data_IF_901490554277
#
_entry.id   IF_901490554277
#
_cell.length_a   1.000
_cell.length_b   1.000
_cell.length_c   1.000
_cell.angle_alpha   90.00
_cell.angle_beta   90.00
_cell.angle_gamma   90.00
#
_symmetry.space_group_name_H-M   'P 1'
#
loop_
_entity.id
_entity.type
_entity.pdbx_description
1 polymer ?
#
# COMPACT_ATOMS: atom_id res chain seq x y z
N UNK A 1 12.93 -14.52 -81.62
CA UNK A 1 12.58 -16.09 -80.85
C UNK A 1 12.72 -14.60 -79.81
N UNK A 2 11.92 -14.19 -79.38
CA UNK A 2 12.04 -13.33 -77.68
C UNK A 2 11.73 -14.27 -76.65
N UNK A 3 12.66 -14.06 -75.75
CA UNK A 3 12.35 -14.66 -74.41
C UNK A 3 11.91 -13.05 -73.52
N UNK A 4 10.23 -13.78 -73.04
CA UNK A 4 9.91 -12.71 -72.30
C UNK A 4 10.26 -12.80 -70.33
N UNK A 5 10.99 -12.55 -70.11
CA UNK A 5 10.97 -12.30 -68.55
C UNK A 5 10.36 -11.31 -67.85
N UNK A 6 9.37 -12.27 -66.93
CA UNK A 6 8.18 -12.30 -66.02
C UNK A 6 8.95 -11.90 -64.35
N UNK A 7 9.23 -10.51 -64.53
CA UNK A 7 9.91 -10.36 -63.10
C UNK A 7 8.48 -10.81 -61.94
N UNK A 8 8.85 -11.19 -61.08
CA UNK A 8 7.79 -10.99 -59.87
C UNK A 8 8.20 -10.22 -58.76
N UNK A 9 7.19 -9.27 -59.27
CA UNK A 9 7.58 -8.38 -57.42
C UNK A 9 7.23 -8.81 -56.63
N UNK A 10 8.05 -9.72 -55.23
CA UNK A 10 7.44 -9.75 -54.14
C UNK A 10 6.84 -8.81 -53.13
N UNK A 11 6.16 -7.89 -52.92
CA UNK A 11 5.45 -7.47 -52.51
C UNK A 11 5.53 -8.01 -50.92
N UNK A 12 6.66 -7.60 -49.88
CA UNK A 12 7.31 -7.92 -49.04
C UNK A 12 6.11 -7.22 -47.84
N UNK A 13 4.85 -7.33 -47.70
CA UNK A 13 3.88 -6.96 -46.57
C UNK A 13 4.49 -7.31 -45.25
N UNK A 14 5.91 -5.89 -44.75
CA UNK A 14 5.84 -6.07 -43.44
C UNK A 14 4.73 -5.81 -42.51
N UNK A 15 4.12 -6.73 -42.06
CA UNK A 15 2.84 -6.45 -41.22
C UNK A 15 3.87 -5.88 -40.00
N UNK A 16 3.31 -4.45 -39.72
CA UNK A 16 3.79 -4.12 -38.27
C UNK A 16 2.97 -4.27 -37.40
N UNK A 17 2.73 -5.27 -36.34
CA UNK A 17 2.43 -5.51 -35.25
C UNK A 17 2.63 -5.03 -34.45
N UNK A 18 2.02 -3.45 -34.31
CA UNK A 18 2.01 -2.61 -32.87
C UNK A 18 1.40 -3.35 -32.03
N UNK A 19 2.07 -4.30 -31.38
CA UNK A 19 2.13 -4.52 -29.60
C UNK A 19 1.41 -3.74 -29.06
N UNK A 20 0.06 -3.40 -29.09
CA UNK A 20 -0.14 -2.17 -27.76
C UNK A 20 0.00 -2.97 -26.70
N UNK A 21 0.86 -2.85 -25.88
CA UNK A 21 1.01 -3.30 -24.71
C UNK A 21 -0.54 -2.85 -23.55
N UNK A 22 -1.29 -3.44 -23.26
CA UNK A 22 -2.38 -2.99 -22.64
C UNK A 22 -1.85 -2.76 -21.40
N UNK A 23 -1.55 -1.42 -20.97
CA UNK A 23 -1.05 -0.70 -19.88
C UNK A 23 -2.41 -1.65 -18.75
N UNK A 24 -2.08 -2.86 -18.15
CA UNK A 24 -2.73 -3.41 -16.80
C UNK A 24 -2.96 -2.37 -16.25
N UNK A 25 -4.50 -2.01 -15.90
CA UNK A 25 -4.97 -1.26 -15.37
C UNK A 25 -5.23 -1.10 -13.49
N UNK A 26 -4.58 -0.65 -13.39
CA UNK A 26 -4.07 -0.34 -11.86
C UNK A 26 -5.50 -0.39 -10.77
N UNK A 27 -5.83 -1.49 -9.64
CA UNK A 27 -6.71 -1.59 -9.05
C UNK A 27 -7.51 -0.28 -8.34
N UNK A 28 -6.50 0.76 -8.71
CA UNK A 28 -7.04 2.16 -8.01
C UNK A 28 -6.08 2.78 -9.09
N UNK A 29 -6.76 4.52 -8.66
CA UNK A 29 -6.76 5.67 -9.60
C UNK A 29 -6.81 7.04 -8.60
N UNK A 30 -6.51 8.09 -9.33
CA UNK A 30 -6.21 9.01 -8.43
C UNK A 30 -7.82 9.55 -8.17
N UNK A 31 -7.64 10.17 -6.90
CA UNK A 31 -9.09 10.39 -6.13
C UNK A 31 -9.89 9.03 -5.78
N UNK A 32 -9.25 8.21 -5.91
CA UNK A 32 -9.47 6.88 -4.91
C UNK A 32 -9.56 7.25 -3.68
N UNK A 33 -10.82 7.05 -2.85
CA UNK A 33 -10.76 7.03 -1.19
C UNK A 33 -11.14 5.86 -0.74
N UNK A 34 -11.11 5.49 0.44
CA UNK A 34 -11.49 4.52 1.03
C UNK A 34 -11.32 4.98 2.39
N UNK A 35 -13.23 5.25 3.46
CA UNK A 35 -13.34 5.52 4.34
C UNK A 35 -13.55 4.14 5.55
N UNK A 36 -12.43 4.17 6.62
CA UNK A 36 -12.91 3.06 7.22
C UNK A 36 -13.54 3.78 8.72
N UNK A 37 -14.56 2.64 9.50
CA UNK A 37 -14.82 2.63 10.97
C UNK A 37 -13.82 2.08 12.11
N UNK A 38 -13.15 2.79 12.52
CA UNK A 38 -12.70 2.24 13.69
C UNK A 38 -13.12 1.82 15.07
N UNK A 39 -12.63 0.42 15.52
CA UNK A 39 -13.07 0.17 16.86
C UNK A 39 -11.74 -0.56 17.63
N UNK A 40 -11.98 -0.03 18.64
CA UNK A 40 -10.79 -1.10 20.00
C UNK A 40 -11.28 -1.59 20.73
N UNK A 41 -11.07 -3.03 21.07
CA UNK A 41 -11.72 -3.64 21.86
C UNK A 41 -13.27 -3.24 21.89
N UNK A 42 -13.52 -3.67 20.55
CA UNK A 42 -15.59 -3.43 20.27
C UNK A 42 -15.85 -2.09 20.60
N UNK A 43 -15.40 -0.74 21.15
CA UNK A 43 -15.55 0.33 21.71
C UNK A 43 -14.95 0.81 20.04
N UNK A 44 -16.45 1.97 19.37
CA UNK A 44 -16.02 2.62 18.62
C UNK A 44 -15.19 3.89 19.10
N UNK A 45 -13.94 4.04 18.25
CA UNK A 45 -13.05 4.80 18.24
C UNK A 45 -12.74 5.61 17.52
N UNK A 46 -12.90 5.42 16.08
CA UNK A 46 -13.72 6.82 15.47
C UNK A 46 -13.40 6.44 13.58
N UNK A 47 -12.39 6.76 12.87
CA UNK A 47 -12.11 6.43 11.31
C UNK A 47 -10.95 6.60 11.34
N UNK A 48 -10.79 6.00 9.82
CA UNK A 48 -9.38 5.89 9.30
C UNK A 48 -9.91 6.16 7.57
N UNK A 49 -8.49 6.87 6.91
CA UNK A 49 -8.61 7.25 5.50
C UNK A 49 -7.90 6.59 4.92
N UNK A 50 -8.00 6.04 3.64
CA UNK A 50 -6.66 5.77 2.77
C UNK A 50 -6.82 6.49 1.00
N UNK A 51 -6.44 7.65 0.54
CA UNK A 51 -6.59 8.16 -0.34
C UNK A 51 -5.56 8.21 -1.03
N UNK A 52 -5.58 8.21 -2.37
CA UNK A 52 -4.59 8.22 -4.04
C UNK A 52 -5.15 9.78 -4.26
N UNK A 53 -4.09 10.87 -3.66
CA UNK A 53 -4.28 12.08 -3.79
C UNK A 53 -3.82 12.75 -5.34
N UNK A 54 -2.74 12.27 -5.90
CA UNK A 54 -2.53 13.36 -6.99
C UNK A 54 -1.24 11.76 -7.63
N UNK A 55 -0.86 12.11 -8.72
CA UNK A 55 0.81 11.83 -8.86
C UNK A 55 1.65 13.13 -9.22
N UNK A 56 2.28 12.98 -8.24
CA UNK A 56 3.55 13.91 -7.90
C UNK A 56 5.13 13.63 -9.14
N UNK A 57 5.78 14.48 -9.06
CA UNK A 57 7.15 14.29 -9.23
C UNK A 57 8.18 14.33 -7.77
N UNK A 58 8.92 13.06 -7.92
CA UNK A 58 9.82 13.06 -6.48
C UNK A 58 10.91 12.19 -7.16
N UNK A 59 12.20 13.39 -6.92
CA UNK A 59 13.82 13.19 -7.41
C UNK A 59 13.58 12.64 -8.97
N UNK A 60 12.73 14.00 -9.56
CA UNK A 60 12.76 13.56 -11.52
C UNK A 60 12.36 12.31 -11.13
N UNK A 61 11.06 11.18 -10.81
CA UNK A 61 10.85 10.47 -10.99
C UNK A 61 9.23 10.71 -11.01
N UNK A 62 8.15 10.02 -11.32
CA UNK A 62 6.29 10.22 -11.00
C UNK A 62 6.30 9.07 -9.86
N UNK A 63 5.68 9.52 -9.29
CA UNK A 63 5.26 9.04 -7.66
C UNK A 63 3.74 8.96 -7.55
N UNK A 64 3.25 7.79 -7.01
CA UNK A 64 1.74 8.19 -6.56
C UNK A 64 1.90 8.63 -5.18
N UNK A 65 1.31 9.78 -5.03
CA UNK A 65 1.08 10.32 -3.56
C UNK A 65 -0.47 10.12 -2.85
N UNK A 66 0.17 9.44 -1.85
CA UNK A 66 -1.20 8.90 -1.12
C UNK A 66 -1.10 8.98 0.23
N UNK A 67 -2.11 9.33 0.68
CA UNK A 67 -2.33 9.62 2.36
C UNK A 67 -3.32 8.56 3.10
N UNK A 68 -2.99 8.10 3.82
CA UNK A 68 -3.54 8.18 5.51
C UNK A 68 -3.87 9.10 6.19
N UNK A 69 -5.01 8.88 6.64
CA UNK A 69 -5.36 10.03 8.02
C UNK A 69 -6.60 8.93 9.29
N UNK A 70 -5.75 9.20 10.71
CA UNK A 70 -6.38 8.56 11.66
C UNK A 70 -7.30 9.71 12.41
N UNK A 71 -8.38 9.71 12.85
CA UNK A 71 -8.91 10.61 13.87
C UNK A 71 -10.27 9.92 14.54
N UNK A 72 -10.17 10.11 16.05
CA UNK A 72 -10.72 9.64 16.94
C UNK A 72 -12.21 10.66 16.71
N UNK A 73 -13.49 9.61 17.34
CA UNK A 73 -14.51 10.44 16.97
C UNK A 73 -14.73 11.19 18.46
N UNK A 74 -16.10 11.88 18.77
CA UNK A 74 -15.87 13.04 19.48
C UNK A 74 -16.02 12.23 21.27
N UNK A 75 -16.43 10.74 21.50
CA UNK A 75 -16.72 10.13 22.44
C UNK A 75 -15.19 9.86 22.67
N UNK A 76 -14.22 9.01 22.34
CA UNK A 76 -13.20 8.61 22.15
C UNK A 76 -11.89 9.53 22.67
N UNK A 77 -12.50 10.58 21.79
CA UNK A 77 -11.29 11.90 22.10
C UNK A 77 -11.82 12.44 23.46
N UNK A 78 -12.34 12.05 24.60
CA UNK A 78 -12.44 12.75 25.73
C UNK A 78 -11.19 11.95 26.87
N UNK A 79 -11.01 10.38 25.87
CA UNK A 79 -10.25 9.77 26.70
C UNK A 79 -8.77 9.66 26.09
N UNK A 80 -8.48 9.55 24.61
CA UNK A 80 -7.52 9.81 23.85
C UNK A 80 -7.71 10.55 23.01
N UNK A 81 -6.90 11.34 22.10
CA UNK A 81 -7.51 12.20 21.25
C UNK A 81 -6.31 11.39 19.74
N UNK A 82 -6.76 11.06 18.51
CA UNK A 82 -6.10 11.10 17.68
C UNK A 82 -6.35 11.93 16.40
N UNK A 83 -4.98 12.49 16.24
CA UNK A 83 -5.31 13.41 14.75
C UNK A 83 -3.84 12.84 14.33
N UNK A 84 -3.95 11.78 12.95
CA UNK A 84 -2.59 11.27 12.63
C UNK A 84 -3.02 11.64 10.73
N UNK A 85 -1.56 11.86 10.42
CA UNK A 85 -1.60 12.23 9.16
C UNK A 85 -0.49 11.38 8.27
N UNK A 86 -0.53 11.37 7.15
CA UNK A 86 0.49 10.31 6.92
C UNK A 86 0.50 10.60 5.11
N UNK A 87 1.92 11.15 4.57
CA UNK A 87 1.41 11.33 2.93
C UNK A 87 2.95 10.51 2.69
N UNK A 88 2.59 9.70 1.82
CA UNK A 88 3.77 8.76 1.22
C UNK A 88 3.72 9.19 -0.41
N UNK A 89 4.71 9.49 -1.13
CA UNK A 89 5.23 8.95 -2.44
C UNK A 89 5.64 7.62 -2.84
N UNK A 90 4.83 7.07 -3.92
CA UNK A 90 5.15 5.85 -3.93
C UNK A 90 5.48 5.52 -5.45
N UNK A 91 7.04 5.25 -5.89
CA UNK A 91 7.30 4.38 -7.44
C UNK A 91 5.94 4.66 -8.00
N UNK A 92 6.01 5.03 -9.33
CA UNK A 92 4.59 4.78 -10.43
C UNK A 92 4.42 2.81 -11.01
N UNK A 93 5.43 2.28 -10.51
CA UNK A 93 5.20 0.99 -11.20
C UNK A 93 5.70 -0.09 -10.28
N UNK A 94 6.57 0.00 -9.22
CA UNK A 94 6.63 -0.90 -8.47
C UNK A 94 6.44 -0.88 -6.80
N UNK A 95 5.83 0.28 -6.66
CA UNK A 95 5.03 1.07 -5.40
C UNK A 95 6.08 1.26 -4.06
N UNK A 96 7.11 0.36 -4.28
CA UNK A 96 8.04 1.14 -3.29
C UNK A 96 8.28 2.52 -2.82
N UNK A 97 8.64 3.38 -1.78
CA UNK A 97 8.30 4.29 -1.13
C UNK A 97 9.79 5.56 -1.64
N UNK A 98 9.39 6.46 -2.49
CA UNK A 98 10.00 7.53 -2.55
C UNK A 98 10.75 8.32 -1.43
N UNK A 99 9.24 9.01 -0.68
CA UNK A 99 9.50 9.76 0.30
C UNK A 99 8.44 9.81 1.48
N UNK A 100 8.46 9.92 2.56
CA UNK A 100 7.27 9.93 3.31
C UNK A 100 7.31 11.18 4.29
N UNK A 101 6.12 11.59 4.67
CA UNK A 101 6.08 12.77 5.43
C UNK A 101 4.96 12.50 6.65
N UNK A 102 5.18 12.35 8.20
CA UNK A 102 4.40 12.01 9.06
C UNK A 102 4.08 13.14 10.06
N UNK A 103 2.75 13.49 10.43
CA UNK A 103 2.62 14.44 11.44
C UNK A 103 1.67 13.57 12.35
N UNK A 104 2.06 13.33 13.45
CA UNK A 104 1.64 11.89 14.69
C UNK A 104 0.77 13.02 15.86
N UNK A 105 -0.43 12.67 16.37
CA UNK A 105 -1.04 13.62 17.16
C UNK A 105 -1.88 13.06 17.92
N UNK A 106 -0.94 12.26 18.92
CA UNK A 106 -1.92 11.12 19.65
C UNK A 106 -1.78 11.22 21.52
N UNK A 107 -2.57 11.55 21.85
CA UNK A 107 -2.89 12.29 23.47
C UNK A 107 -1.87 13.58 23.30
N UNK A 108 -1.21 13.16 24.11
CA UNK A 108 -0.24 14.42 24.50
C UNK A 108 1.04 14.04 23.50
N UNK A 109 1.44 12.54 23.20
CA UNK A 109 2.34 12.71 21.52
C UNK A 109 2.39 13.62 20.75
N UNK A 110 3.35 13.82 20.12
CA UNK A 110 3.73 14.72 18.77
C UNK A 110 5.22 14.26 18.67
N UNK A 111 4.33 13.72 17.03
CA UNK A 111 5.31 13.71 15.88
C UNK A 111 5.65 13.74 14.18
N UNK A 112 6.52 14.42 14.37
CA UNK A 112 6.49 14.84 12.89
C UNK A 112 7.99 14.36 12.18
N UNK A 113 7.81 13.47 11.55
CA UNK A 113 9.25 13.28 10.48
C UNK A 113 9.11 13.54 8.79
N UNK A 114 10.10 14.12 8.38
CA UNK A 114 10.03 14.02 6.93
C UNK A 114 11.52 12.85 6.61
N UNK A 115 11.05 12.10 5.75
CA UNK A 115 11.56 10.96 5.41
C UNK A 115 11.88 11.02 3.61
N UNK A 116 13.14 11.02 3.21
CA UNK A 116 13.72 10.65 1.82
C UNK A 116 14.43 9.83 1.32
N UNK A 117 13.98 9.06 0.41
CA UNK A 117 14.72 7.67 -0.19
C UNK A 117 15.53 8.17 -1.47
N UNK A 118 16.90 7.76 -1.09
CA UNK A 118 17.87 8.28 -2.52
C UNK A 118 17.95 6.42 -3.22
N UNK A 119 18.20 6.47 -3.77
CA UNK A 119 18.46 4.83 -4.05
C UNK A 119 19.62 4.88 -4.34
N UNK A 120 19.96 5.68 -5.49
CA UNK A 120 21.41 6.26 -6.39
C UNK A 120 22.29 6.48 -5.39
N UNK A 121 21.82 6.61 -4.43
CA UNK A 121 22.94 6.62 -2.99
C UNK A 121 23.10 5.91 -2.19
N UNK A 122 22.18 4.85 -2.12
CA UNK A 122 21.96 3.69 -0.91
C UNK A 122 21.44 4.23 0.49
N UNK A 123 21.02 5.50 0.26
CA UNK A 123 20.97 6.13 1.77
C UNK A 123 19.23 6.56 2.00
N UNK A 124 18.55 6.31 2.98
CA UNK A 124 17.48 7.12 3.44
C UNK A 124 17.76 8.60 4.57
N UNK A 125 17.50 9.65 3.77
CA UNK A 125 17.40 11.02 4.80
C UNK A 125 16.03 10.91 5.95
N UNK A 126 16.09 11.08 7.15
CA UNK A 126 15.19 11.20 8.01
C UNK A 126 15.32 13.06 9.27
N UNK A 127 15.07 13.46 8.89
CA UNK A 127 14.87 14.79 9.14
C UNK A 127 16.60 15.38 8.92
N UNK A 128 16.90 14.97 9.76
CA UNK A 128 19.00 15.24 10.00
C UNK A 128 19.70 13.99 10.05
N UNK A 129 18.96 12.96 9.64
CA UNK A 129 19.80 11.49 10.04
C UNK A 129 19.92 10.84 8.63
N UNK A 130 21.22 10.07 8.15
CA UNK A 130 21.59 9.66 7.47
C UNK A 130 21.60 8.09 7.52
N UNK A 131 20.64 7.38 7.27
CA UNK A 131 20.82 5.99 7.55
C UNK A 131 20.78 5.30 6.01
N UNK A 132 21.85 4.60 6.43
CA UNK A 132 22.12 3.06 5.34
C UNK A 132 21.09 2.26 4.66
N UNK A 133 20.67 2.29 3.62
CA UNK A 133 19.69 1.45 3.15
C UNK A 133 20.16 0.34 1.82
N UNK A 134 19.29 -0.76 1.43
CA UNK A 134 19.79 -2.06 0.56
C UNK A 134 17.93 -2.36 0.20
N UNK A 135 18.19 -2.35 -1.32
CA UNK A 135 16.89 -2.70 -1.99
C UNK A 135 16.11 -1.69 -1.89
N UNK A 136 15.01 -2.22 -2.00
CA UNK A 136 13.40 -1.65 -2.12
C UNK A 136 12.98 -1.25 -0.65
N UNK A 137 12.49 0.37 -0.48
CA UNK A 137 11.90 -0.43 1.21
C UNK A 137 10.07 0.41 0.55
N UNK A 138 9.66 -0.24 1.22
CA UNK A 138 7.84 -0.05 1.44
C UNK A 138 7.84 0.50 2.74
N UNK A 139 7.06 1.48 3.04
CA UNK A 139 6.44 2.63 4.47
C UNK A 139 5.17 1.18 4.86
N UNK A 140 4.62 1.26 5.82
CA UNK A 140 3.30 0.56 6.02
C UNK A 140 2.64 0.84 5.57
N UNK A 141 1.98 1.84 5.04
CA UNK A 141 1.09 2.34 4.06
C UNK A 141 0.96 2.55 2.42
N UNK A 142 2.72 2.19 2.39
CA UNK A 142 2.84 1.55 0.65
C UNK A 142 2.37 0.29 0.30
N UNK A 143 2.18 -0.41 1.33
CA UNK A 143 1.75 -2.24 0.90
C UNK A 143 0.44 -2.18 0.75
N UNK A 144 -0.19 -0.99 1.88
CA UNK A 144 -1.86 -1.11 1.01
C UNK A 144 -1.92 -1.51 -0.73
N UNK A 145 -0.99 -0.58 -1.07
CA UNK A 145 -1.41 -0.04 -2.36
C UNK A 145 -0.23 -1.34 -3.42
N UNK A 146 0.64 -1.29 -3.05
CA UNK A 146 1.61 -2.81 -3.20
C UNK A 146 0.83 -4.23 -3.12
N UNK A 147 0.10 -4.29 -2.35
CA UNK A 147 -0.84 -5.59 -2.46
C UNK A 147 -1.36 -6.16 -3.40
N UNK A 148 -2.22 -4.91 -3.53
CA UNK A 148 -3.19 -4.83 -4.58
C UNK A 148 -2.73 -4.96 -5.87
N UNK A 149 -1.58 -4.70 -6.27
CA UNK A 149 -0.96 -5.00 -7.76
C UNK A 149 -0.88 -6.43 -8.01
N UNK A 150 -0.69 -7.00 -7.01
CA UNK A 150 -0.04 -8.46 -7.01
C UNK A 150 -1.41 -9.89 -7.00
N UNK A 151 -0.57 -10.30 -7.68
CA UNK A 151 -1.97 -11.77 -7.68
C UNK A 151 -1.71 -12.47 -6.45
N UNK A 152 -2.45 -12.40 -5.75
CA UNK A 152 -3.08 -12.75 -4.44
C UNK A 152 -3.73 -14.21 -4.47
N UNK A 153 -2.51 -15.02 -4.45
CA UNK A 153 -2.77 -16.81 -4.79
C UNK A 153 -2.62 -17.25 -3.12
N UNK A 154 -3.24 -18.41 -2.76
CA UNK A 154 -2.90 -18.60 -1.41
C UNK A 154 -1.58 -19.43 -0.99
N UNK A 155 -1.17 -19.48 -0.14
CA UNK A 155 0.25 -20.23 -0.26
C UNK A 155 1.51 -19.29 -0.97
N UNK A 156 0.82 -18.18 -1.28
CA UNK A 156 2.25 -17.50 -1.85
C UNK A 156 2.77 -16.13 -0.45
N UNK A 157 3.72 -16.69 -0.38
CA UNK A 157 4.82 -15.74 -0.07
C UNK A 157 5.22 -14.87 -0.09
N UNK A 158 6.31 -13.82 0.65
CA UNK A 158 6.92 -12.41 0.04
C UNK A 158 7.57 -11.59 0.91
N UNK A 159 9.39 -12.35 0.26
CA UNK A 159 9.77 -11.01 1.78
C UNK A 159 10.14 -9.64 1.05
N UNK A 160 9.37 -8.99 2.08
CA UNK A 160 9.58 -7.10 2.21
C UNK A 160 10.47 -6.69 3.22
N UNK A 161 11.10 -5.34 2.95
CA UNK A 161 11.72 -4.86 3.75
C UNK A 161 10.98 -3.37 4.26
N UNK A 162 10.55 -3.13 5.31
CA UNK A 162 9.56 -2.32 6.07
C UNK A 162 10.60 -0.92 6.36
N UNK A 163 10.45 0.13 5.93
CA UNK A 163 11.32 1.45 6.60
C UNK A 163 10.05 2.27 7.48
N UNK A 164 9.95 2.35 8.25
CA UNK A 164 9.62 2.95 9.33
C UNK A 164 10.16 3.67 10.50
N UNK A 165 10.58 4.80 10.45
CA UNK A 165 10.83 6.09 11.39
C UNK A 165 12.54 5.82 11.71
N UNK A 166 13.24 5.52 10.50
CA UNK A 166 14.85 5.02 11.29
C UNK A 166 14.75 4.04 11.44
N UNK A 167 13.42 2.81 11.44
CA UNK A 167 14.03 1.41 11.78
C UNK A 167 13.83 0.49 10.10
N UNK A 168 14.44 -0.25 10.22
CA UNK A 168 14.43 -1.36 8.57
C UNK A 168 13.88 -2.55 9.43
N UNK A 169 12.75 -2.73 9.00
CA UNK A 169 12.00 -4.39 9.67
C UNK A 169 12.16 -5.30 8.17
N UNK A 170 12.74 -6.43 8.16
CA UNK A 170 12.83 -7.57 7.07
C UNK A 170 11.56 -8.18 7.43
N UNK A 171 10.46 -8.86 6.51
CA UNK A 171 9.48 -9.81 7.06
C UNK A 171 8.91 -10.13 6.18
N UNK A 172 8.51 -11.66 6.16
CA UNK A 172 7.64 -12.43 4.75
C UNK A 172 6.13 -11.82 5.19
N UNK A 173 5.47 -11.62 3.95
CA UNK A 173 3.84 -11.80 3.87
C UNK A 173 3.76 -12.85 3.72
N UNK A 174 2.40 -13.41 4.00
CA UNK A 174 2.11 -15.11 3.78
C UNK A 174 -0.18 -14.33 3.27
N UNK A 175 -0.08 -14.66 2.15
CA UNK A 175 -1.46 -15.46 1.62
C UNK A 175 -2.20 -16.76 2.38
N UNK A 176 -2.80 -16.36 3.33
CA UNK A 176 -3.42 -17.83 3.72
C UNK A 176 -4.56 -18.19 3.54
N UNK A 177 -5.74 -17.53 3.38
CA UNK A 177 -7.27 -18.22 2.88
C UNK A 177 -8.08 -17.19 2.24
N UNK A 178 -8.99 -17.97 1.72
CA UNK A 178 -10.43 -17.14 1.14
C UNK A 178 -11.27 -16.84 1.95
N UNK A 179 -11.58 -16.11 2.31
CA UNK A 179 -12.30 -15.67 3.43
C UNK A 179 -13.98 -14.55 2.92
N UNK A 180 -15.51 -14.62 3.44
CA UNK A 180 -16.47 -13.60 2.83
C UNK A 180 -16.49 -12.68 4.39
N UNK A 181 -16.17 -11.25 4.09
CA UNK A 181 -15.99 -10.70 5.23
C UNK A 181 -17.56 -9.68 4.99
N UNK A 182 -18.20 -9.26 6.23
CA UNK A 182 -19.11 -8.56 6.29
C UNK A 182 -18.82 -7.23 6.93
N UNK A 183 -18.85 -6.27 6.19
CA UNK A 183 -17.82 -5.23 6.65
C UNK A 183 -19.80 -3.66 6.33
N UNK A 184 -19.41 -2.12 6.84
CA UNK A 184 -20.86 -1.57 6.52
C UNK A 184 -20.89 -0.98 4.94
N UNK A 185 -19.66 -1.36 4.30
CA UNK A 185 -19.95 -1.25 2.94
C UNK A 185 -20.29 -2.26 1.90
N UNK A 186 -20.16 -3.15 2.85
CA UNK A 186 -21.34 -4.62 1.87
C UNK A 186 -20.46 -5.79 2.56
N UNK A 187 -20.68 -7.00 1.36
CA UNK A 187 -20.19 -8.26 1.38
C UNK A 187 -19.02 -8.59 1.03
N UNK A 188 -17.82 -9.27 1.08
CA UNK A 188 -17.06 -9.18 -0.13
C UNK A 188 -16.13 -10.36 0.35
N UNK A 189 -15.90 -11.39 -0.84
CA UNK A 189 -14.79 -12.10 -1.21
C UNK A 189 -13.67 -11.78 -0.53
N UNK A 190 -13.08 -11.99 0.23
CA UNK A 190 -11.69 -11.33 0.59
C UNK A 190 -10.44 -12.76 0.87
N UNK A 191 -9.43 -12.29 0.04
CA UNK A 191 -8.01 -12.97 0.23
C UNK A 191 -7.23 -12.10 1.36
N UNK A 192 -6.87 -13.40 2.46
CA UNK A 192 -6.54 -12.66 4.09
C UNK A 192 -4.63 -12.64 3.83
N UNK A 193 -3.96 -11.89 4.21
CA UNK A 193 -2.48 -11.53 4.00
C UNK A 193 -2.49 -11.06 5.34
N UNK A 194 -1.65 -11.76 5.91
CA UNK A 194 -0.72 -11.34 6.84
C UNK A 194 1.05 -10.85 7.04
N UNK A 195 1.17 -10.41 7.60
CA UNK A 195 2.92 -10.22 8.01
C UNK A 195 3.35 -11.61 8.57
N UNK A 196 4.04 -12.51 8.33
CA UNK A 196 4.66 -13.39 9.24
C UNK A 196 6.40 -13.22 9.20
N UNK A 197 6.86 -13.40 10.17
CA UNK A 197 8.23 -13.01 10.79
C UNK A 197 8.33 -14.36 11.06
N UNK A 198 8.74 -15.68 11.37
CA UNK A 198 9.36 -16.58 12.28
C UNK A 198 9.95 -16.28 13.43
N UNK A 199 9.49 -16.61 14.37
CA UNK A 199 9.72 -16.70 16.05
C UNK A 199 10.18 -15.14 16.57
N UNK A 200 9.39 -14.14 15.84
CA UNK A 200 8.76 -12.80 16.29
C UNK A 200 7.38 -12.43 15.63
N UNK A 201 7.22 -11.33 16.61
CA UNK A 201 5.96 -10.30 16.51
C UNK A 201 6.64 -9.25 15.88
N UNK A 202 5.73 -9.17 14.85
CA UNK A 202 5.89 -7.97 13.26
C UNK A 202 6.25 -6.54 14.23
N UNK A 203 6.23 -6.31 15.48
CA UNK A 203 5.82 -4.67 15.94
C UNK A 203 6.84 -5.14 17.62
N UNK A 204 7.34 -4.28 17.61
CA UNK A 204 8.00 -3.80 19.06
C UNK A 204 6.90 -4.14 20.02
N UNK A 205 5.93 -3.93 20.31
CA UNK A 205 5.03 -3.88 21.10
C UNK A 205 3.96 -5.29 20.69
N UNK A 206 4.58 -6.25 20.43
CA UNK A 206 4.41 -7.99 20.35
C UNK A 206 3.11 -7.83 19.59
N UNK A 207 2.86 -7.34 18.86
CA UNK A 207 1.73 -6.90 17.50
C UNK A 207 1.32 -7.70 16.29
N UNK A 208 0.07 -8.15 16.46
CA UNK A 208 0.07 -9.35 15.21
C UNK A 208 -0.93 -8.38 14.11
N UNK A 209 -1.30 -8.62 13.06
CA UNK A 209 -1.78 -7.67 11.97
C UNK A 209 -2.62 -8.63 11.11
N UNK A 210 -3.55 -8.39 10.48
CA UNK A 210 -4.29 -9.06 9.48
C UNK A 210 -4.94 -8.30 8.51
N UNK A 211 -4.95 -8.30 7.45
CA UNK A 211 -5.38 -7.81 6.17
C UNK A 211 -6.54 -8.53 5.18
N UNK A 212 -7.41 -8.44 5.05
CA UNK A 212 -8.60 -8.95 4.06
C UNK A 212 -8.75 -7.70 2.57
N UNK A 213 -7.94 -8.46 1.34
CA UNK A 213 -7.90 -7.62 0.57
C UNK A 213 -8.75 -7.98 -0.40
N UNK A 214 -10.41 -7.26 -1.13
CA UNK A 214 -11.38 -8.39 -1.85
C UNK A 214 -10.60 -8.58 -3.17
N UNK A 215 -11.14 -9.90 -3.45
CA UNK A 215 -11.12 -10.67 -4.37
C UNK A 215 -11.78 -10.38 -5.76
N UNK A 216 -11.83 -8.93 -5.83
CA UNK A 216 -11.90 -8.15 -7.45
C UNK A 216 -10.79 -7.48 -7.88
N UNK A 217 -11.25 -6.71 -9.18
CA UNK A 217 -10.58 -6.03 -9.70
C UNK A 217 -9.78 -5.00 -8.97
N UNK A 218 -10.57 -4.63 -8.11
CA UNK A 218 -9.64 -3.63 -7.03
C UNK A 218 -8.95 -3.70 -6.04
N UNK A 219 -9.18 -4.90 -5.38
CA UNK A 219 -8.22 -5.71 -4.43
C UNK A 219 -8.51 -4.65 -3.07
N UNK A 220 -9.59 -4.20 -2.83
CA UNK A 220 -9.57 -3.04 -1.95
C UNK A 220 -8.93 -3.72 -0.26
N UNK A 221 -8.38 -3.24 0.29
CA UNK A 221 -8.23 -3.43 1.56
C UNK A 221 -9.72 -3.24 2.42
N UNK A 222 -10.53 -4.47 2.47
CA UNK A 222 -11.62 -4.33 2.87
C UNK A 222 -11.83 -4.39 4.78
N UNK A 223 -11.09 -5.19 5.29
CA UNK A 223 -10.98 -5.00 6.95
C UNK A 223 -9.38 -5.57 7.56
N UNK A 224 -9.02 -4.41 8.33
CA UNK A 224 -7.34 -4.73 8.67
C UNK A 224 -7.22 -4.75 10.30
N UNK A 225 -7.43 -5.67 11.15
CA UNK A 225 -7.19 -5.79 12.11
C UNK A 225 -5.88 -6.29 12.74
N UNK A 226 -5.43 -5.02 14.03
CA UNK A 226 -3.83 -5.03 14.48
C UNK A 226 -4.48 -5.66 15.85
N UNK A 227 -3.85 -6.91 16.83
CA UNK A 227 -3.68 -6.93 17.59
C UNK A 227 -2.10 -6.24 18.31
N UNK A 228 -2.58 -5.50 19.61
CA UNK A 228 -1.49 -4.65 19.84
C UNK A 228 -1.74 -5.06 21.80
N UNK A 229 -0.35 -5.31 22.20
CA UNK A 229 -0.12 -5.38 23.68
C UNK A 229 -1.63 -4.96 24.61
N UNK A 230 -2.44 -3.83 24.38
CA UNK A 230 -3.54 -3.55 25.25
C UNK A 230 -4.73 -3.53 24.54
N UNK A 231 -4.64 -4.41 23.03
CA UNK A 231 -6.19 -4.55 22.58
C UNK A 231 -6.11 -4.92 21.34
N UNK A 232 -6.96 -5.13 20.92
CA UNK A 232 -7.25 -4.93 19.40
C UNK A 232 -7.76 -3.97 18.61
N UNK A 233 -7.49 -3.34 17.98
CA UNK A 233 -7.89 -2.62 16.68
C UNK A 233 -8.46 -2.89 15.26
N UNK A 234 -9.42 -2.56 15.29
CA UNK A 234 -10.40 -3.49 13.80
C UNK A 234 -10.91 -1.89 13.03
N UNK A 235 -10.34 -2.42 11.59
CA UNK A 235 -10.81 -1.16 10.44
C UNK A 235 -11.54 -1.87 9.68
N UNK A 236 -12.67 -1.32 9.62
CA UNK A 236 -13.62 -1.87 8.17
C UNK A 236 -14.29 -0.70 7.46
N UNK A 237 -14.26 -1.49 6.19
CA UNK A 237 -14.60 -0.01 4.88
C UNK A 237 -16.07 0.13 5.15
N UNK A 238 -16.35 1.49 5.41
CA UNK A 238 -17.51 1.83 5.10
C UNK A 238 -17.40 2.60 4.23
N UNK A 239 -17.17 2.93 3.29
CA UNK A 239 -17.88 3.99 2.48
C UNK A 239 -16.25 3.90 1.24
N UNK A 240 -16.66 3.64 -0.14
CA UNK A 240 -15.25 4.36 -0.76
C UNK A 240 -15.46 4.88 -1.95
N UNK A 241 -15.00 5.57 -2.73
CA UNK A 241 -15.04 6.07 -3.83
C UNK A 241 -13.57 5.75 -5.00
N UNK A 242 -14.16 5.09 -6.14
CA UNK A 242 -13.12 4.93 -7.04
C UNK A 242 -12.60 5.48 -8.24
#
# INVERSE_FOLDING_TARGET
MKLLNKIYSLIIIVGFFYHYALAEKLPFSVGERLEYSAKFNFIPAGKAFLTVVSIDTVNNLPAYHVRYEAQTGPIADKIYKIRDNVDSWLDEKEFFTHQQTKNIREGKYRFTSHSQIMYDHSIAIVNKDTIPIQGRLYDPYSLFYYFRTLDLISGKTMDLTVFDNKSLTEFQMIITSKEQVLVPAGTFDCMVVRPFREGKTLQKNEGDMTIWFSNDAYKMPVQIILKIKYGTMVMKLKTFNL
#
